data_IF_540865672155
#
_entry.id   IF_540865672155
#
_cell.length_a   1.000
_cell.length_b   1.000
_cell.length_c   1.000
_cell.angle_alpha   90.00
_cell.angle_beta   90.00
_cell.angle_gamma   90.00
#
_symmetry.space_group_name_H-M   'P 1'
#
loop_
_entity.id
_entity.type
_entity.pdbx_description
1 polymer ?
#
# COMPACT_ATOMS: atom_id res chain seq x y z
N UNK A 1 14.57 29.84 -28.54
CA UNK A 1 14.12 29.67 -26.64
C UNK A 1 13.50 29.31 -26.35
N UNK A 2 13.24 27.96 -25.64
CA UNK A 2 12.42 27.54 -24.86
C UNK A 2 10.85 26.89 -25.52
N UNK A 3 11.20 25.47 -26.34
CA UNK A 3 10.53 24.88 -26.59
C UNK A 3 9.84 23.73 -25.99
N UNK A 4 10.10 23.38 -24.82
CA UNK A 4 9.69 22.50 -23.99
C UNK A 4 8.14 22.69 -23.69
N UNK A 5 7.12 23.15 -24.44
CA UNK A 5 5.66 23.21 -24.14
C UNK A 5 5.45 21.46 -25.49
N UNK A 6 6.09 21.53 -26.13
CA UNK A 6 5.85 20.91 -27.16
C UNK A 6 5.85 19.02 -26.89
N UNK A 7 6.67 19.00 -25.97
CA UNK A 7 6.52 17.81 -25.26
C UNK A 7 5.21 17.13 -25.78
N UNK A 8 4.26 17.85 -25.25
CA UNK A 8 2.79 17.66 -24.97
C UNK A 8 1.89 17.01 -26.21
N UNK A 9 2.68 17.60 -27.34
CA UNK A 9 2.26 17.25 -29.12
C UNK A 9 3.02 16.08 -29.49
N UNK A 10 3.99 15.03 -28.96
CA UNK A 10 4.45 14.00 -28.93
C UNK A 10 3.89 12.99 -27.70
N UNK A 11 3.58 13.37 -27.05
CA UNK A 11 2.96 12.52 -25.96
C UNK A 11 1.56 12.52 -25.27
N UNK A 12 0.71 11.46 -25.43
CA UNK A 12 -0.62 11.72 -25.01
C UNK A 12 -0.69 12.05 -23.36
N UNK A 13 -1.00 13.02 -22.94
CA UNK A 13 -0.61 13.41 -21.76
C UNK A 13 -1.68 12.96 -20.37
N UNK A 14 -2.87 12.28 -21.21
CA UNK A 14 -3.49 11.35 -20.02
C UNK A 14 -2.56 9.98 -19.73
N UNK A 15 -1.93 9.52 -20.37
CA UNK A 15 -0.96 8.35 -20.28
C UNK A 15 0.44 8.56 -19.52
N UNK A 16 0.68 9.56 -19.58
CA UNK A 16 2.09 10.27 -18.86
C UNK A 16 1.06 10.18 -17.71
N UNK A 17 0.43 10.78 -17.13
CA UNK A 17 -0.24 11.25 -15.80
C UNK A 17 -0.77 9.98 -15.34
N UNK A 18 -1.46 8.36 -16.06
CA UNK A 18 -1.66 7.60 -15.83
C UNK A 18 -0.20 6.72 -15.16
N UNK A 19 0.83 6.86 -15.84
CA UNK A 19 2.05 5.96 -15.67
C UNK A 19 2.92 6.89 -14.70
N UNK A 20 2.64 7.89 -14.81
CA UNK A 20 3.11 8.63 -12.97
C UNK A 20 2.15 7.85 -12.11
N UNK A 21 1.43 7.99 -12.00
CA UNK A 21 -0.07 7.83 -10.88
C UNK A 21 0.50 6.34 -10.84
N UNK A 22 0.57 5.81 -11.23
CA UNK A 22 0.49 4.13 -11.60
C UNK A 22 2.12 4.00 -10.91
N UNK A 23 3.19 4.57 -11.38
CA UNK A 23 4.89 4.14 -10.63
C UNK A 23 4.72 4.63 -9.41
N UNK A 24 3.95 5.91 -9.16
CA UNK A 24 4.14 6.25 -7.57
C UNK A 24 2.97 5.30 -6.77
N UNK A 25 2.12 4.88 -6.98
CA UNK A 25 1.32 4.08 -6.33
C UNK A 25 1.74 2.91 -5.91
N UNK A 26 2.39 2.18 -7.16
CA UNK A 26 3.48 0.84 -7.04
C UNK A 26 4.74 0.94 -6.05
N UNK A 27 5.20 2.14 -6.10
CA UNK A 27 6.34 2.58 -5.21
C UNK A 27 5.49 2.52 -3.39
N UNK A 28 4.60 3.37 -3.67
CA UNK A 28 4.38 4.00 -2.26
C UNK A 28 4.03 1.92 -1.90
N UNK A 29 2.76 1.24 -2.15
CA UNK A 29 2.81 0.12 -2.09
C UNK A 29 3.83 -0.77 -1.74
N UNK A 30 4.91 -0.29 -2.73
CA UNK A 30 6.11 -1.44 -2.36
C UNK A 30 6.79 -1.11 -0.64
N UNK A 31 7.08 -0.05 -0.26
CA UNK A 31 7.85 0.83 0.65
C UNK A 31 7.01 0.55 1.90
N UNK A 32 5.18 0.48 1.71
CA UNK A 32 4.54 -0.16 2.93
C UNK A 32 4.50 -1.54 3.10
N UNK A 33 4.05 -1.87 1.86
CA UNK A 33 4.00 -3.99 2.19
C UNK A 33 5.82 -4.18 2.69
N UNK A 34 6.83 -3.85 2.44
CA UNK A 34 8.23 -4.06 2.83
C UNK A 34 8.22 -4.01 4.26
N UNK A 35 7.29 -2.28 5.16
CA UNK A 35 7.36 -2.18 6.18
C UNK A 35 6.80 -2.91 6.91
N UNK A 36 5.25 -3.20 6.48
CA UNK A 36 4.57 -3.86 6.89
C UNK A 36 4.91 -5.57 7.31
N UNK A 37 5.96 -5.99 6.14
CA UNK A 37 6.49 -7.64 6.41
C UNK A 37 7.15 -7.73 7.34
N UNK A 38 7.72 -6.52 8.09
CA UNK A 38 8.89 -6.58 9.11
C UNK A 38 8.24 -6.83 10.59
N UNK A 39 8.71 -8.01 11.08
CA UNK A 39 8.08 -7.64 12.56
C UNK A 39 8.17 -6.54 13.86
N UNK A 40 9.03 -5.83 13.29
CA UNK A 40 8.94 -4.59 13.92
C UNK A 40 8.22 -3.37 13.95
N UNK A 41 8.28 -2.85 12.49
CA UNK A 41 7.13 -2.02 11.57
C UNK A 41 5.90 -2.37 11.33
N UNK A 42 5.62 -3.58 11.51
CA UNK A 42 4.10 -4.27 11.16
C UNK A 42 3.33 -3.33 12.13
N UNK A 43 2.57 -2.74 12.02
CA UNK A 43 1.79 -1.75 13.08
C UNK A 43 0.30 -2.18 12.58
N UNK A 44 0.18 -3.36 12.15
CA UNK A 44 -1.09 -4.17 11.80
C UNK A 44 -0.99 -5.20 12.87
N UNK A 45 -0.15 -5.95 13.19
CA UNK A 45 0.08 -7.04 14.19
C UNK A 45 0.76 -6.79 15.25
N UNK A 46 1.35 -5.43 15.55
CA UNK A 46 1.93 -5.24 16.95
C UNK A 46 0.98 -4.78 17.94
N UNK A 47 -0.44 -5.21 18.16
CA UNK A 47 -1.61 -5.69 19.02
C UNK A 47 -1.63 -4.54 19.68
N UNK A 48 -1.58 -3.06 19.28
CA UNK A 48 -1.66 -1.72 19.88
C UNK A 48 -2.98 -0.89 19.36
N UNK A 49 -3.95 -0.41 19.97
CA UNK A 49 -4.84 -0.96 21.24
C UNK A 49 -4.73 -2.47 20.89
N UNK A 50 -5.20 -3.20 22.21
CA UNK A 50 -5.10 -5.07 22.87
C UNK A 50 -6.71 -5.43 21.99
N UNK A 51 -6.56 -5.30 20.92
CA UNK A 51 -7.66 -6.04 20.30
C UNK A 51 -8.28 -7.24 20.94
N UNK A 52 -8.76 -7.26 22.04
CA UNK A 52 -9.05 -8.90 22.52
C UNK A 52 -9.62 -9.64 20.92
N UNK A 53 -9.15 -9.99 20.32
CA UNK A 53 -9.07 -10.86 19.27
C UNK A 53 -9.94 -11.95 20.17
N UNK A 54 -11.45 -12.22 20.31
CA UNK A 54 -12.15 -12.35 20.86
C UNK A 54 -11.94 -14.45 20.46
N UNK A 55 -10.80 -14.98 21.39
CA UNK A 55 -10.42 -16.42 21.18
C UNK A 55 -11.92 -17.05 21.44
N UNK A 56 -12.83 -17.77 20.12
CA UNK A 56 -13.82 -18.49 20.33
C UNK A 56 -13.87 -19.25 21.50
N UNK A 57 -14.67 -19.28 22.05
CA UNK A 57 -14.64 -20.02 23.44
C UNK A 57 -14.74 -21.29 22.70
N UNK A 58 -13.79 -22.21 23.09
CA UNK A 58 -13.47 -23.67 23.13
C UNK A 58 -15.21 -24.33 23.43
N UNK A 59 -15.81 -24.62 22.61
CA UNK A 59 -17.22 -25.51 22.73
C UNK A 59 -16.82 -26.69 23.25
N UNK A 60 -16.95 -26.72 24.99
CA UNK A 60 -16.26 -28.20 25.43
C UNK A 60 -17.09 -29.04 24.72
N UNK A 61 -16.41 -29.81 24.35
CA UNK A 61 -17.71 -31.09 23.49
C UNK A 61 -17.44 -31.82 24.74
N UNK A 62 -19.49 -31.63 24.74
CA UNK A 62 -19.31 -32.37 26.13
C UNK A 62 -19.85 -34.17 25.83
N UNK A 63 -19.01 -34.60 26.46
CA UNK A 63 -18.88 -36.24 26.02
C UNK A 63 -20.63 -36.88 26.67
#
# INVERSE_FOLDING_TARGET
MNAIYKIWLIFNPSLILIGLFSFLIVLALAIHLILLSTTDFNWLEDGIPAIEVATSPAVPQQM
#
